data_IF_596600651892
#
_entry.id   IF_596600651892
#
_cell.length_a   1.000
_cell.length_b   1.000
_cell.length_c   1.000
_cell.angle_alpha   90.00
_cell.angle_beta   90.00
_cell.angle_gamma   90.00
#
_symmetry.space_group_name_H-M   'P 1'
#
loop_
_entity.id
_entity.type
_entity.pdbx_description
1 polymer ?
#
# COMPACT_ATOMS: atom_id res chain seq x y z
N UNK A 1 -19.67 -26.50 -5.51
CA UNK A 1 -18.08 -26.86 -4.58
C UNK A 1 -17.54 -25.74 -4.72
N UNK A 2 -17.81 -25.12 -3.34
CA UNK A 2 -16.43 -23.90 -3.54
C UNK A 2 -15.02 -24.08 -2.96
N UNK A 3 -14.03 -24.29 -4.12
CA UNK A 3 -12.57 -24.62 -4.38
C UNK A 3 -12.07 -23.94 -2.34
N UNK A 4 -10.96 -24.75 -1.91
CA UNK A 4 -10.04 -24.16 -1.05
C UNK A 4 -9.92 -22.98 -0.88
N UNK A 5 -10.57 -22.31 -0.19
CA UNK A 5 -10.44 -20.77 0.08
C UNK A 5 -8.80 -20.89 0.45
N UNK A 6 -8.41 -20.10 -0.51
CA UNK A 6 -6.59 -20.14 -0.57
C UNK A 6 -6.45 -19.11 0.87
N UNK A 7 -5.78 -19.46 1.48
CA UNK A 7 -5.73 -18.56 2.71
C UNK A 7 -4.30 -17.54 2.60
N UNK A 8 -4.15 -16.57 2.28
CA UNK A 8 -3.32 -15.39 2.27
C UNK A 8 -2.44 -15.95 3.49
N UNK A 9 -1.09 -16.21 2.91
CA UNK A 9 -0.20 -16.09 4.17
C UNK A 9 0.29 -14.87 5.10
N UNK A 10 -0.29 -14.48 6.12
CA UNK A 10 -0.24 -12.98 6.74
C UNK A 10 1.18 -12.83 7.09
N UNK A 11 2.58 -14.10 7.01
CA UNK A 11 3.81 -13.62 7.74
C UNK A 11 4.32 -13.33 6.13
N UNK A 12 4.10 -13.69 5.00
CA UNK A 12 4.88 -13.66 3.76
C UNK A 12 4.59 -12.15 3.17
N UNK A 13 2.98 -11.94 3.64
CA UNK A 13 2.63 -10.49 3.09
C UNK A 13 3.82 -9.28 4.04
N UNK A 14 3.69 -9.38 5.12
CA UNK A 14 4.44 -8.58 6.42
C UNK A 14 5.91 -8.84 5.67
N UNK A 15 6.44 -9.96 5.41
CA UNK A 15 7.86 -10.15 4.78
C UNK A 15 8.20 -8.86 3.70
N UNK A 16 6.89 -8.93 2.63
CA UNK A 16 7.43 -8.18 1.66
C UNK A 16 7.06 -7.15 1.55
N UNK A 17 5.72 -6.38 1.98
CA UNK A 17 5.72 -5.32 2.41
C UNK A 17 6.96 -4.50 3.28
N UNK A 18 7.59 -4.59 4.42
CA UNK A 18 8.84 -4.79 4.75
C UNK A 18 10.15 -4.50 3.69
N UNK A 19 9.71 -5.78 3.56
CA UNK A 19 11.16 -5.77 1.95
C UNK A 19 10.47 -4.39 0.79
N UNK A 20 9.39 -4.28 0.69
CA UNK A 20 9.15 -3.32 -0.36
C UNK A 20 9.38 -1.76 0.35
N UNK A 21 9.21 -1.71 1.66
CA UNK A 21 9.62 -0.52 2.02
C UNK A 21 10.96 0.04 2.19
N UNK A 22 11.99 -1.39 2.48
CA UNK A 22 13.22 -0.96 2.54
C UNK A 22 13.96 -0.68 0.89
N UNK A 23 13.16 -1.32 -0.01
CA UNK A 23 13.54 -0.84 -1.55
C UNK A 23 13.10 0.48 -1.38
N UNK A 24 12.07 0.97 -1.09
CA UNK A 24 11.56 2.28 -1.55
C UNK A 24 12.35 3.04 -0.81
N UNK A 25 12.82 2.97 0.17
CA UNK A 25 13.21 4.03 1.37
C UNK A 25 14.79 4.06 0.64
N UNK A 26 15.42 3.34 0.20
CA UNK A 26 16.59 3.29 -0.55
C UNK A 26 16.69 3.60 -2.01
N UNK A 27 15.59 3.95 -2.70
CA UNK A 27 15.49 4.53 -3.97
C UNK A 27 15.54 3.33 -4.84
N UNK A 28 15.91 2.20 -4.23
CA UNK A 28 15.75 1.01 -5.43
C UNK A 28 14.57 0.45 -5.98
N UNK A 29 14.26 1.41 -6.88
CA UNK A 29 12.80 0.90 -7.48
C UNK A 29 12.55 -0.42 -8.40
N UNK A 30 13.82 -0.75 -9.11
CA UNK A 30 13.77 -2.14 -9.68
C UNK A 30 13.98 -3.21 -8.89
N UNK A 31 14.30 -3.13 -8.01
CA UNK A 31 14.47 -4.54 -6.73
C UNK A 31 12.55 -4.14 -6.13
N UNK A 32 12.27 -3.15 -5.84
CA UNK A 32 10.85 -2.89 -5.76
C UNK A 32 9.50 -4.01 -6.49
N UNK A 33 10.28 -3.25 -8.05
CA UNK A 33 9.46 -4.09 -9.20
C UNK A 33 9.41 -6.17 -9.20
N UNK A 34 11.05 -6.64 -8.84
CA UNK A 34 11.21 -7.54 -8.71
C UNK A 34 10.40 -8.56 -7.47
N UNK A 35 10.47 -7.87 -6.21
CA UNK A 35 9.82 -8.23 -4.96
C UNK A 35 8.01 -8.71 -5.60
N UNK A 36 8.01 -7.75 -6.39
CA UNK A 36 6.56 -8.08 -6.83
C UNK A 36 6.02 -8.92 -8.20
N UNK A 37 7.66 -9.73 -8.60
CA UNK A 37 7.41 -10.83 -9.64
C UNK A 37 7.23 -11.98 -8.93
N UNK A 38 5.68 -12.97 -9.66
CA UNK A 38 5.45 -14.00 -9.44
C UNK A 38 4.49 -14.18 -7.93
N UNK A 39 4.28 -12.70 -7.44
CA UNK A 39 3.12 -12.84 -6.53
C UNK A 39 1.80 -12.80 -6.85
N UNK A 40 1.38 -13.91 -6.15
CA UNK A 40 -0.07 -13.85 -6.48
C UNK A 40 -1.29 -12.99 -6.34
N UNK A 41 -2.57 -13.05 -7.04
CA UNK A 41 -3.52 -12.39 -6.99
C UNK A 41 -3.89 -11.79 -5.77
N UNK A 42 -3.87 -13.20 -4.81
CA UNK A 42 -4.64 -12.62 -3.18
C UNK A 42 -3.17 -11.67 -2.34
N UNK A 43 -2.51 -12.55 -2.39
CA UNK A 43 -0.91 -11.99 -1.86
C UNK A 43 -0.71 -10.31 -2.40
N UNK A 44 -1.02 -10.15 -3.87
CA UNK A 44 -0.98 -8.96 -4.46
C UNK A 44 -2.22 -8.08 -3.57
N UNK A 45 -3.70 -8.19 -3.47
CA UNK A 45 -4.53 -7.44 -2.92
C UNK A 45 -4.12 -7.47 -1.45
N UNK A 46 -3.69 -8.21 -0.49
CA UNK A 46 -3.16 -7.97 0.50
C UNK A 46 -2.07 -7.35 1.14
N UNK A 47 -1.11 -6.96 -0.01
CA UNK A 47 -0.10 -6.08 0.17
C UNK A 47 -1.04 -5.08 0.04
N UNK A 48 -1.52 -4.47 -0.97
CA UNK A 48 -2.51 -3.57 -1.40
C UNK A 48 -3.27 -2.87 -0.33
N UNK A 49 -3.82 -3.65 0.60
CA UNK A 49 -4.57 -3.24 1.66
C UNK A 49 -3.65 -3.13 2.52
N UNK A 50 -2.53 -3.35 3.16
CA UNK A 50 -1.75 -3.67 3.75
C UNK A 50 -1.11 -2.17 4.20
N UNK A 51 -0.57 -1.74 2.70
CA UNK A 51 0.14 -0.21 2.60
C UNK A 51 -0.50 0.53 2.69
N UNK A 52 -2.26 0.50 1.76
CA UNK A 52 -3.55 1.55 2.31
C UNK A 52 -3.68 1.68 3.25
N UNK A 53 -4.10 1.01 4.46
CA UNK A 53 -4.31 0.80 5.92
C UNK A 53 -2.96 1.56 6.86
N UNK A 54 -1.88 1.07 6.06
CA UNK A 54 -0.14 1.92 6.47
C UNK A 54 -0.76 3.31 6.41
N UNK A 55 -0.96 3.65 4.89
CA UNK A 55 -0.82 5.27 4.68
C UNK A 55 -2.01 5.85 5.56
N UNK A 56 -2.81 5.14 5.61
CA UNK A 56 -4.32 5.81 6.32
C UNK A 56 -3.73 6.24 7.89
N UNK A 57 -3.33 5.40 8.41
CA UNK A 57 -2.53 5.62 9.87
C UNK A 57 -1.77 6.54 9.45
N UNK A 58 -0.68 6.62 9.17
CA UNK A 58 0.22 7.53 8.74
C UNK A 58 -0.58 9.07 8.62
N UNK A 59 -1.17 9.04 8.08
CA UNK A 59 -1.96 10.84 8.07
C UNK A 59 -2.93 10.86 9.35
N UNK A 60 -3.52 9.80 9.95
CA UNK A 60 -3.83 10.06 11.31
C UNK A 60 -2.65 10.33 12.67
N UNK A 61 -1.48 9.77 12.67
CA UNK A 61 -0.43 10.21 13.37
C UNK A 61 -0.11 11.61 12.65
N UNK A 62 -0.47 11.69 11.57
CA UNK A 62 -0.18 13.43 10.78
C UNK A 62 -0.71 14.78 11.39
N UNK A 63 -1.82 14.21 11.24
CA UNK A 63 -2.88 15.40 11.89
C UNK A 63 -2.94 15.15 12.91
N UNK A 64 -2.60 14.23 13.85
CA UNK A 64 -2.84 14.62 15.25
C UNK A 64 -1.81 15.25 15.72
N UNK A 65 -0.27 14.80 15.00
CA UNK A 65 0.82 16.01 15.15
C UNK A 65 0.82 17.27 14.74
N UNK A 66 -0.16 17.63 13.97
CA UNK A 66 0.52 19.00 13.31
C UNK A 66 -1.07 19.50 13.86
N UNK A 67 -2.13 18.72 14.51
CA UNK A 67 -3.68 19.60 14.33
C UNK A 67 -3.86 20.14 13.24
N UNK A 68 -4.19 18.87 12.32
CA UNK A 68 -5.11 19.22 11.45
C UNK A 68 -6.40 18.79 11.29
N UNK A 69 -7.65 19.82 11.25
CA UNK A 69 -8.85 19.54 11.77
C UNK A 69 -9.62 18.49 10.53
N UNK A 70 -8.78 17.93 9.68
CA UNK A 70 -9.17 16.95 8.80
C UNK A 70 -8.04 16.10 7.61
N UNK A 71 -7.08 15.34 8.33
CA UNK A 71 -5.90 15.01 7.75
C UNK A 71 -6.20 14.00 6.48
N UNK A 72 -7.67 13.53 6.45
CA UNK A 72 -7.96 12.76 5.71
C UNK A 72 -8.82 13.20 4.58
N UNK A 73 -9.36 14.46 4.86
CA UNK A 73 -9.73 15.26 3.75
C UNK A 73 -8.80 15.62 2.66
N UNK A 74 -7.80 16.48 2.77
CA UNK A 74 -6.71 16.83 2.21
C UNK A 74 -6.26 15.28 1.49
N UNK A 75 -6.02 14.37 2.03
CA UNK A 75 -5.64 13.35 1.57
C UNK A 75 -6.02 12.52 0.58
N UNK A 76 -7.54 12.81 0.47
CA UNK A 76 -8.44 12.08 -0.34
C UNK A 76 -8.56 12.92 -1.75
N UNK A 77 -8.70 14.71 -1.68
CA UNK A 77 -7.92 15.48 -2.55
C UNK A 77 -6.85 14.95 -3.70
N UNK A 78 -5.75 14.22 -3.13
CA UNK A 78 -4.70 14.28 -3.60
C UNK A 78 -4.73 13.05 -4.12
N UNK A 79 -5.12 12.23 -3.91
CA UNK A 79 -5.86 10.49 -4.61
C UNK A 79 -6.64 10.54 -5.58
N UNK A 80 -7.43 11.67 -5.57
CA UNK A 80 -7.94 11.43 -6.52
C UNK A 80 -7.85 12.71 -7.51
N UNK A 81 -6.43 13.76 -6.86
CA UNK A 81 -5.86 14.15 -8.80
C UNK A 81 -4.86 12.90 -9.37
N UNK A 82 -4.19 12.34 -8.63
CA UNK A 82 -3.32 11.07 -9.09
C UNK A 82 -4.38 10.04 -9.58
N UNK A 83 -5.12 9.83 -9.07
CA UNK A 83 -6.08 8.69 -10.07
C UNK A 83 -6.68 9.18 -11.23
N UNK A 84 -7.37 10.49 -11.44
CA UNK A 84 -7.81 11.42 -12.44
C UNK A 84 -6.56 11.51 -13.52
N UNK A 85 -5.03 11.68 -13.12
CA UNK A 85 -4.23 11.82 -13.73
C UNK A 85 -3.15 10.16 -14.18
N UNK A 86 -3.61 9.33 -13.75
CA UNK A 86 -3.37 7.92 -14.29
C UNK A 86 -4.63 7.45 -14.99
N UNK A 87 -5.79 7.81 -14.78
CA UNK A 87 -6.83 7.36 -16.04
C UNK A 87 -7.21 8.28 -17.19
N UNK A 88 -6.00 9.33 -17.37
CA UNK A 88 -5.53 10.53 -18.29
C UNK A 88 -4.73 9.95 -19.31
N UNK A 89 -4.06 9.22 -19.14
CA UNK A 89 -2.89 8.50 -19.56
C UNK A 89 -2.98 7.01 -20.39
#
# INVERSE_FOLDING_TARGET
MSGPEEVVDHGQVRRLVAALGLAYAEGDMDRGADLLKGVDPQTAGAVVLSLSAAWVRALDLVGEVMELPDPRAYSKELLYGAALEAAAG
#
